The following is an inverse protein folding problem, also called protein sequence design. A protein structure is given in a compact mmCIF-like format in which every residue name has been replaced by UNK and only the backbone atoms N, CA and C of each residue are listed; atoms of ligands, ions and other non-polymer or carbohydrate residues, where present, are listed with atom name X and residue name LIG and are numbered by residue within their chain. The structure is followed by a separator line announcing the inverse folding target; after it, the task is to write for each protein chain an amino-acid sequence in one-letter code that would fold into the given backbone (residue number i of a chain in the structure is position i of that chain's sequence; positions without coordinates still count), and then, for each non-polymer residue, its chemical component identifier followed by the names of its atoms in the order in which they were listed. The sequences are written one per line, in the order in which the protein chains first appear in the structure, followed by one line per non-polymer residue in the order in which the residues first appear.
data_IF_290032699955
#
_entry.id   IF_290032699955
#
_cell.length_a   1.000
_cell.length_b   1.000
_cell.length_c   1.000
_cell.angle_alpha   90.00
_cell.angle_beta   90.00
_cell.angle_gamma   90.00
#
_symmetry.space_group_name_H-M   'P 1'
#
loop_
_entity.id
_entity.type
_entity.pdbx_description
1 polymer ?
#
# COMPACT_ATOMS: atom_id res chain seq x y z
N UNK A 1 -6.47 -38.82 2.62
CA UNK A 1 -7.23 -37.51 2.09
C UNK A 1 -6.33 -36.54 2.44
N UNK A 2 -6.51 -35.77 1.11
CA UNK A 2 -5.64 -34.59 0.64
C UNK A 2 -5.80 -33.54 1.84
N UNK A 3 -5.46 -33.29 3.17
CA UNK A 3 -5.54 -32.58 4.07
C UNK A 3 -4.77 -30.96 3.30
N UNK A 4 -5.26 -30.06 3.03
CA UNK A 4 -4.41 -29.38 2.13
C UNK A 4 -5.52 -28.43 1.12
N UNK A 5 -5.63 -27.32 1.49
CA UNK A 5 -6.03 -26.13 0.34
C UNK A 5 -5.24 -26.10 -1.02
N UNK A 6 -6.12 -26.36 -1.95
CA UNK A 6 -5.19 -26.09 -3.14
C UNK A 6 -4.79 -24.25 -2.89
N UNK A 7 -3.79 -24.06 -3.06
CA UNK A 7 -2.72 -22.56 -2.93
C UNK A 7 -1.91 -22.77 -4.84
N UNK A 8 -3.32 -21.83 -5.48
CA UNK A 8 -2.60 -21.69 -6.76
C UNK A 8 -1.48 -21.12 -7.03
N UNK A 9 -0.91 -21.35 -7.86
CA UNK A 9 0.66 -20.34 -7.69
C UNK A 9 0.37 -18.98 -8.38
N UNK A 10 1.10 -17.97 -8.13
CA UNK A 10 1.46 -16.73 -8.81
C UNK A 10 1.45 -16.76 -10.12
N UNK A 11 0.44 -15.87 -10.78
CA UNK A 11 0.45 -15.85 -11.83
C UNK A 11 0.26 -14.10 -12.54
N UNK A 12 0.78 -13.60 -13.96
CA UNK A 12 1.15 -12.40 -14.41
C UNK A 12 1.12 -11.29 -13.36
N UNK A 13 1.39 -9.96 -13.59
CA UNK A 13 2.25 -9.03 -12.88
C UNK A 13 0.88 -8.66 -11.69
N UNK A 14 2.08 -7.95 -10.47
CA UNK A 14 1.07 -7.42 -9.49
C UNK A 14 1.30 -5.71 -9.33
N UNK A 15 0.23 -5.14 -9.46
CA UNK A 15 0.06 -3.94 -8.76
C UNK A 15 0.22 -3.76 -7.41
N UNK A 16 1.14 -3.06 -6.87
CA UNK A 16 1.28 -2.26 -5.71
C UNK A 16 0.85 -0.51 -5.90
N UNK A 17 -0.10 -0.31 -5.45
CA UNK A 17 -0.63 0.99 -5.45
C UNK A 17 -0.16 1.96 -3.96
N UNK A 18 0.63 2.58 -3.91
CA UNK A 18 0.65 3.35 -2.85
C UNK A 18 0.16 5.04 -2.42
N UNK A 19 -0.45 5.17 -1.82
CA UNK A 19 -0.59 6.90 -0.96
C UNK A 19 0.30 7.19 -0.23
N UNK A 20 1.27 8.08 -0.97
CA UNK A 20 2.43 8.68 0.30
C UNK A 20 3.33 7.81 -0.74
N UNK A 21 3.76 8.48 -1.89
CA UNK A 21 5.21 8.20 -2.27
C UNK A 21 6.66 9.07 -1.67
N UNK A 22 6.19 9.42 -0.56
CA UNK A 22 7.76 10.10 0.34
C UNK A 22 8.50 8.81 1.10
N UNK A 23 9.42 9.33 1.62
CA UNK A 23 10.38 8.28 2.36
C UNK A 23 10.69 6.94 2.44
N UNK A 24 9.85 6.06 2.94
CA UNK A 24 9.20 5.13 2.75
C UNK A 24 9.16 4.33 1.59
N UNK A 25 8.43 4.29 1.19
CA UNK A 25 7.72 4.01 0.10
C UNK A 25 9.14 4.28 -1.37
N UNK A 26 9.32 5.29 -1.77
CA UNK A 26 10.56 5.61 -2.75
C UNK A 26 11.60 4.55 -2.02
N UNK A 27 11.92 4.28 -1.28
CA UNK A 27 13.08 3.66 -0.32
C UNK A 27 12.56 2.20 -0.73
N UNK A 28 11.34 1.62 -0.59
CA UNK A 28 10.86 0.51 -0.91
C UNK A 28 10.95 0.43 -2.47
N UNK A 29 10.31 1.12 -3.74
CA UNK A 29 10.50 0.85 -4.68
C UNK A 29 12.23 0.67 -5.34
N UNK A 30 12.89 1.85 -5.15
CA UNK A 30 14.31 1.69 -4.94
C UNK A 30 15.32 0.35 -4.55
N UNK A 31 14.97 0.10 -3.32
CA UNK A 31 15.87 -1.10 -3.38
C UNK A 31 14.99 -2.45 -3.79
N UNK A 32 13.42 -2.77 -4.61
CA UNK A 32 13.06 -3.74 -5.23
C UNK A 32 13.86 -3.90 -6.73
N UNK A 33 13.67 -2.10 -7.05
CA UNK A 33 14.63 -2.27 -8.81
C UNK A 33 15.68 -2.10 -8.81
N UNK A 34 16.56 -2.10 -7.50
CA UNK A 34 18.14 -2.46 -7.29
C UNK A 34 18.01 -3.96 -7.42
N UNK A 35 17.55 -4.70 -6.59
CA UNK A 35 17.06 -5.86 -6.29
C UNK A 35 17.13 -7.09 -7.73
N UNK A 36 16.23 -6.39 -8.50
CA UNK A 36 15.81 -7.23 -9.66
C UNK A 36 16.56 -7.24 -10.45
N UNK A 37 17.85 -6.02 -10.67
CA UNK A 37 18.74 -5.93 -11.16
C UNK A 37 20.06 -6.51 -10.91
N UNK A 38 20.32 -7.73 -9.73
CA UNK A 38 21.23 -8.11 -9.06
C UNK A 38 22.09 -6.93 -8.33
N UNK A 39 21.87 -5.73 -8.39
CA UNK A 39 23.01 -4.70 -7.46
C UNK A 39 22.28 -4.62 -6.08
N UNK A 40 21.66 -5.18 -5.43
CA UNK A 40 21.53 -5.50 -4.10
C UNK A 40 20.84 -6.87 -3.96
N UNK A 41 20.68 -7.03 -2.92
CA UNK A 41 20.18 -8.51 -1.63
C UNK A 41 18.42 -7.74 -0.96
N UNK A 42 17.70 -8.59 -1.22
CA UNK A 42 16.17 -8.32 0.01
C UNK A 42 16.62 -7.73 1.41
N UNK A 43 17.86 -7.38 2.05
CA UNK A 43 18.29 -7.76 3.37
C UNK A 43 17.08 -7.21 4.37
N UNK A 44 16.97 -7.83 5.25
CA UNK A 44 15.39 -7.67 5.79
C UNK A 44 14.14 -8.20 5.89
N UNK A 45 14.31 -8.39 4.54
CA UNK A 45 12.96 -9.27 3.88
C UNK A 45 12.68 -10.69 4.90
N UNK A 46 11.53 -10.68 5.31
CA UNK A 46 11.08 -12.37 5.58
C UNK A 46 11.01 -13.05 4.74
N UNK A 47 10.26 -12.62 3.81
CA UNK A 47 9.57 -13.34 2.84
C UNK A 47 10.49 -13.90 1.78
N UNK A 48 11.26 -13.13 1.60
CA UNK A 48 13.27 -12.91 0.36
C UNK A 48 14.26 -14.05 0.90
N UNK A 49 14.49 -13.90 2.40
CA UNK A 49 15.74 -14.42 2.59
C UNK A 49 15.43 -15.21 4.34
N UNK A 50 13.90 -14.82 4.84
CA UNK A 50 13.26 -15.66 6.24
C UNK A 50 13.63 -17.03 5.93
N UNK A 51 13.66 -17.88 6.60
CA UNK A 51 13.57 -19.38 6.45
C UNK A 51 12.53 -20.16 7.58
N UNK A 52 11.84 -21.21 7.56
CA UNK A 52 10.81 -21.70 8.14
C UNK A 52 11.10 -23.16 8.37
N UNK A 53 11.14 -23.53 10.01
CA UNK A 53 11.45 -24.73 10.10
C UNK A 53 10.41 -26.02 9.85
N UNK A 54 10.98 -26.85 9.36
CA UNK A 54 9.39 -27.96 9.09
C UNK A 54 10.42 -29.19 10.63
N UNK A 55 8.77 -30.25 11.08
CA UNK A 55 9.49 -31.27 12.04
C UNK A 55 10.20 -30.65 12.96
N UNK A 56 10.85 -31.87 13.69
CA UNK A 56 11.86 -32.22 15.01
C UNK A 56 12.91 -31.09 14.76
N UNK A 57 13.32 -30.94 15.99
CA UNK A 57 14.91 -29.77 15.99
C UNK A 57 16.14 -30.52 15.44
N UNK A 58 16.17 -31.89 15.47
CA UNK A 58 16.83 -32.80 14.81
C UNK A 58 17.18 -32.69 13.86
N UNK A 59 16.09 -32.39 12.99
CA UNK A 59 15.95 -33.02 11.58
C UNK A 59 16.40 -32.07 10.57
N UNK A 60 16.62 -30.63 11.19
CA UNK A 60 17.41 -29.67 10.72
C UNK A 60 17.22 -28.87 9.16
N UNK A 61 15.44 -29.29 9.16
CA UNK A 61 14.78 -28.65 8.02
C UNK A 61 14.25 -26.91 8.25
N UNK A 62 15.41 -26.72 7.57
CA UNK A 62 14.76 -25.37 7.34
C UNK A 62 14.86 -24.61 6.13
N UNK A 63 14.16 -24.72 5.19
CA UNK A 63 13.83 -24.14 3.78
C UNK A 63 13.70 -22.57 4.02
N UNK A 64 14.03 -21.53 2.93
CA UNK A 64 13.47 -20.44 3.00
C UNK A 64 12.28 -20.46 2.47
N UNK A 65 11.61 -19.74 3.23
CA UNK A 65 10.12 -19.39 2.82
C UNK A 65 10.01 -19.06 1.41
N UNK A 66 10.75 -18.20 0.67
CA UNK A 66 10.32 -18.07 -0.93
C UNK A 66 10.14 -19.13 -1.59
N UNK A 67 11.27 -21.16 -1.28
CA UNK A 67 11.29 -21.65 -1.50
C UNK A 67 9.91 -23.39 -0.96
N UNK A 68 9.88 -22.60 -0.08
CA UNK A 68 8.31 -23.33 0.47
C UNK A 68 7.08 -22.98 -0.14
N UNK A 69 6.80 -21.78 -0.11
CA UNK A 69 5.35 -21.47 -0.30
C UNK A 69 5.40 -20.32 -2.23
N UNK A 70 4.61 -20.64 -3.31
CA UNK A 70 4.76 -20.26 -3.85
C UNK A 70 4.15 -18.72 -4.17
N UNK A 71 5.38 -17.80 -3.70
CA UNK A 71 5.07 -16.32 -4.00
C UNK A 71 5.34 -15.55 -5.32
N UNK A 72 4.64 -14.79 -5.27
CA UNK A 72 5.32 -13.72 -6.69
C UNK A 72 6.76 -13.27 -6.91
N UNK A 73 7.60 -13.25 -7.82
CA UNK A 73 8.76 -13.07 -7.81
C UNK A 73 8.51 -11.21 -7.42
N UNK A 74 9.77 -10.98 -7.16
CA UNK A 74 9.91 -9.47 -7.55
C UNK A 74 9.86 -8.65 -8.60
N UNK A 75 10.45 -9.78 -9.85
CA UNK A 75 10.34 -9.33 -11.34
C UNK A 75 8.70 -9.05 -11.21
N UNK A 76 7.89 -9.25 -11.10
CA UNK A 76 6.34 -9.13 -11.42
C UNK A 76 5.59 -8.14 -10.41
N UNK A 77 6.31 -7.32 -9.65
CA UNK A 77 5.63 -6.12 -9.03
C UNK A 77 5.94 -4.78 -10.18
N UNK A 78 4.90 -4.06 -10.05
CA UNK A 78 4.73 -2.89 -10.92
C UNK A 78 4.26 -2.01 -9.26
N UNK A 79 4.56 -0.76 -9.25
CA UNK A 79 4.55 0.38 -8.36
C UNK A 79 3.61 1.43 -8.91
N UNK A 80 3.03 1.59 -8.33
CA UNK A 80 2.12 3.21 -9.07
C UNK A 80 1.52 3.97 -7.36
N UNK A 81 1.25 4.77 -7.94
CA UNK A 81 0.72 5.92 -6.25
C UNK A 81 0.31 7.10 -6.25
N UNK A 82 -0.27 7.77 -5.17
CA UNK A 82 -0.19 8.98 -5.05
C UNK A 82 0.07 9.86 -4.04
N UNK A 83 1.07 11.27 -4.57
CA UNK A 83 1.09 11.69 -3.32
C UNK A 83 0.83 13.46 -3.72
N UNK A 84 1.04 14.12 -2.48
CA UNK A 84 0.69 15.62 -2.67
C UNK A 84 1.86 16.58 -3.27
N UNK A 85 2.75 15.94 -3.30
CA UNK A 85 4.04 16.24 -4.27
C UNK A 85 4.28 15.65 -5.91
N UNK A 86 4.67 16.35 -6.95
CA UNK A 86 4.00 15.57 -8.25
C UNK A 86 5.73 15.22 -8.49
N UNK A 87 6.63 15.42 -7.67
CA UNK A 87 7.88 14.28 -7.92
C UNK A 87 8.00 13.21 -8.12
N UNK A 88 8.53 12.33 -9.32
CA UNK A 88 8.54 11.52 -9.40
C UNK A 88 9.42 10.35 -8.47
N UNK A 89 9.36 9.24 -8.12
CA UNK A 89 9.99 8.06 -7.15
C UNK A 89 11.54 8.47 -7.38
N UNK A 90 12.10 8.90 -8.13
CA UNK A 90 13.52 9.44 -8.06
C UNK A 90 13.86 10.49 -7.34
N UNK A 91 13.23 11.57 -7.46
CA UNK A 91 13.52 12.95 -7.18
C UNK A 91 12.81 12.47 -5.17
N UNK A 92 12.29 11.86 -5.31
CA UNK A 92 11.46 11.66 -3.70
C UNK A 92 12.70 10.71 -3.11
N UNK A 93 13.11 9.73 -3.30
CA UNK A 93 14.31 8.77 -3.10
C UNK A 93 15.55 9.92 -2.59
N UNK A 94 15.86 10.85 -3.55
CA UNK A 94 17.28 11.53 -3.06
C UNK A 94 16.29 12.55 -2.10
N UNK A 95 15.53 13.44 -1.98
CA UNK A 95 14.80 14.23 -0.83
C UNK A 95 15.16 13.38 -0.22
N UNK A 96 14.18 12.00 0.32
CA UNK A 96 14.42 11.47 1.29
C UNK A 96 16.04 10.88 1.88
N UNK A 97 16.70 11.46 1.55
CA UNK A 97 18.18 10.71 2.03
C UNK A 97 18.61 9.78 2.46
N UNK A 98 18.14 8.69 2.23
CA UNK A 98 17.79 7.09 2.71
C UNK A 98 19.01 6.59 1.79
N UNK A 99 18.76 5.99 0.63
CA UNK A 99 19.85 5.27 0.07
C UNK A 99 20.87 6.34 -0.52
N UNK A 100 22.13 5.39 -0.99
CA UNK A 100 23.05 6.08 -1.31
C UNK A 100 23.07 6.44 -2.98
N UNK A 101 23.53 7.76 -3.16
CA UNK A 101 23.45 8.78 -4.70
C UNK A 101 23.07 7.34 -5.78
N UNK A 102 24.27 6.90 -5.76
CA UNK A 102 25.24 6.03 -6.64
C UNK A 102 24.41 5.10 -6.78
N UNK A 103 23.84 4.19 -5.98
CA UNK A 103 22.61 3.65 -6.57
C UNK A 103 21.26 3.99 -6.79
N UNK A 104 20.55 4.80 -6.33
CA UNK A 104 19.66 5.59 -7.08
C UNK A 104 19.97 5.44 -8.62
N UNK A 105 20.94 6.64 -8.84
CA UNK A 105 21.58 6.40 -10.31
C UNK A 105 21.60 5.17 -11.04
N UNK A 106 21.59 4.14 -10.39
CA UNK A 106 21.91 3.03 -11.12
C UNK A 106 20.15 2.33 -11.20
N UNK A 107 19.37 2.89 -10.68
CA UNK A 107 17.87 2.47 -11.10
C UNK A 107 17.27 3.46 -11.60
N UNK A 108 18.05 4.88 -11.80
CA UNK A 108 16.72 6.14 -12.20
C UNK A 108 15.91 5.84 -12.95
N UNK A 109 16.35 5.14 -13.99
CA UNK A 109 15.51 5.32 -15.48
C UNK A 109 13.98 4.51 -15.27
N UNK A 110 13.81 3.17 -14.15
CA UNK A 110 12.67 2.77 -13.52
C UNK A 110 11.94 3.88 -12.42
N UNK A 111 12.76 4.37 -11.82
CA UNK A 111 12.30 5.55 -10.77
C UNK A 111 11.52 6.34 -11.58
N UNK A 112 11.78 7.13 -12.63
CA UNK A 112 11.56 8.15 -12.96
C UNK A 112 10.56 8.11 -14.04
N UNK A 113 10.16 6.87 -13.95
CA UNK A 113 8.99 6.61 -14.59
C UNK A 113 7.45 6.08 -13.88
N UNK A 114 7.88 6.52 -12.62
CA UNK A 114 6.91 6.35 -11.77
C UNK A 114 6.43 7.76 -10.94
N UNK A 115 5.96 8.33 -11.94
CA UNK A 115 4.88 9.89 -11.00
C UNK A 115 3.77 9.52 -10.46
N UNK A 116 3.35 9.96 -9.31
CA UNK A 116 2.61 10.27 -8.83
C UNK A 116 1.28 10.67 -9.55
N UNK A 117 0.26 10.32 -8.83
CA UNK A 117 -1.27 10.80 -9.64
C UNK A 117 -1.59 11.59 -8.20
N UNK A 118 -2.34 12.45 -8.79
CA UNK A 118 -2.65 13.54 -7.40
C UNK A 118 -3.15 12.65 -6.58
N UNK A 119 -3.39 13.29 -4.99
CA UNK A 119 -3.69 12.26 -3.68
C UNK A 119 -4.88 13.23 -3.34
N UNK A 120 -5.77 12.59 -2.27
CA UNK A 120 -7.02 12.84 -1.89
C UNK A 120 -6.13 13.00 -0.51
N UNK A 121 -6.31 14.71 -0.23
CA UNK A 121 -5.34 15.23 1.08
C UNK A 121 -6.61 15.82 1.96
N UNK A 122 -6.32 16.06 3.23
CA UNK A 122 -6.98 16.95 3.81
C UNK A 122 -6.34 17.76 5.26
N UNK A 123 -5.86 18.67 4.94
CA UNK A 123 -5.12 19.24 5.97
C UNK A 123 -5.32 19.66 7.47
N UNK A 124 -6.76 19.08 7.72
CA UNK A 124 -7.30 18.88 9.28
C UNK A 124 -6.83 17.83 9.60
N UNK A 125 -6.29 16.86 8.63
CA UNK A 125 -6.00 15.89 9.30
C UNK A 125 -4.50 15.53 8.91
N UNK A 126 -3.34 16.09 8.89
CA UNK A 126 -2.45 16.23 8.26
C UNK A 126 -1.86 17.86 8.58
N UNK A 127 -2.09 18.74 9.81
CA UNK A 127 -1.58 20.10 10.26
C UNK A 127 -0.42 20.71 9.30
N UNK A 128 0.45 19.86 9.36
CA UNK A 128 2.39 20.44 9.17
C UNK A 128 2.35 20.12 7.35
N UNK A 129 1.82 19.78 6.73
CA UNK A 129 2.25 19.12 5.63
C UNK A 129 1.22 19.91 5.22
N UNK A 130 1.84 20.50 3.35
CA UNK A 130 0.63 21.47 2.28
C UNK A 130 1.60 20.57 0.90
N UNK A 131 0.27 20.57 0.04
CA UNK A 131 0.93 20.27 -1.18
C UNK A 131 0.10 20.85 -2.40
N UNK A 132 0.65 20.45 -3.52
CA UNK A 132 -0.14 21.23 -4.82
C UNK A 132 -0.64 20.20 -5.94
N UNK A 133 -0.35 19.38 -5.71
CA UNK A 133 -0.98 17.77 -6.12
C UNK A 133 -1.84 16.82 -5.78
N UNK A 134 -3.14 17.70 -5.53
CA UNK A 134 -3.77 17.40 -4.92
C UNK A 134 -5.40 16.96 -6.00
N UNK A 135 -5.88 15.87 -5.46
CA UNK A 135 -7.36 15.85 -6.56
C UNK A 135 -8.45 16.81 -6.17
N UNK A 136 -9.12 16.97 -6.60
CA UNK A 136 -10.40 18.11 -6.91
C UNK A 136 -11.56 17.37 -6.99
N UNK A 137 -13.10 17.61 -6.35
CA UNK A 137 -14.33 17.21 -6.78
C UNK A 137 -15.16 17.96 -5.77
N UNK A 138 -16.18 17.54 -5.74
CA UNK A 138 -17.11 18.48 -5.23
C UNK A 138 -17.44 17.89 -3.93
N UNK A 139 -17.55 16.52 -3.98
CA UNK A 139 -17.56 15.91 -2.67
C UNK A 139 -16.64 14.68 -2.38
N UNK A 140 -16.59 13.98 -1.38
CA UNK A 140 -15.89 13.13 -0.77
C UNK A 140 -16.06 11.63 -1.25
N UNK A 141 -17.21 11.60 -2.09
CA UNK A 141 -17.70 10.26 -3.08
C UNK A 141 -16.73 10.45 -4.78
N UNK A 142 -17.21 11.74 -4.92
CA UNK A 142 -16.42 12.34 -6.26
C UNK A 142 -14.56 11.54 -6.24
N UNK A 143 -13.88 12.14 -4.93
CA UNK A 143 -12.69 11.69 -4.64
C UNK A 143 -12.60 10.18 -4.87
N UNK A 144 -13.08 9.17 -4.11
CA UNK A 144 -13.39 7.97 -3.53
C UNK A 144 -13.58 7.34 -5.17
N UNK A 145 -14.28 7.33 -6.29
CA UNK A 145 -14.16 7.17 -7.60
C UNK A 145 -13.21 7.87 -8.52
N UNK A 146 -12.40 9.27 -8.42
CA UNK A 146 -11.82 9.48 -8.96
C UNK A 146 -10.34 8.39 -8.78
N UNK A 147 -10.45 7.86 -7.42
CA UNK A 147 -9.39 6.83 -6.72
C UNK A 147 -9.65 5.07 -7.38
N UNK A 148 -11.01 5.16 -7.61
CA UNK A 148 -11.13 3.88 -8.14
C UNK A 148 -10.38 4.00 -9.86
N UNK A 149 -11.42 5.17 -10.41
CA UNK A 149 -10.67 5.11 -11.86
C UNK A 149 -9.14 4.73 -12.03
N UNK A 150 -8.35 5.81 -11.19
CA UNK A 150 -6.69 5.48 -11.04
C UNK A 150 -6.20 4.13 -10.90
N UNK A 151 -7.26 3.64 -10.10
CA UNK A 151 -6.67 1.47 -9.72
C UNK A 151 -6.92 1.11 -11.29
N UNK A 152 -8.43 1.88 -11.76
CA UNK A 152 -9.22 0.56 -12.72
C UNK A 152 -7.60 1.07 -14.13
N UNK A 153 -7.44 2.37 -14.27
CA UNK A 153 -6.35 2.61 -15.69
C UNK A 153 -4.99 1.88 -15.13
N UNK A 154 -4.80 1.92 -13.61
CA UNK A 154 -3.11 1.31 -13.88
C UNK A 154 -3.12 -0.19 -14.07
N UNK A 155 -4.45 -0.98 -13.83
CA UNK A 155 -4.71 -2.25 -13.58
C UNK A 155 -4.81 -2.50 -15.44
N UNK A 156 -5.48 -1.42 -15.82
CA UNK A 156 -5.59 -1.58 -18.01
C UNK A 156 -4.45 -1.65 -18.13
N UNK A 157 -3.67 -0.69 -17.92
CA UNK A 157 -2.79 0.04 -18.65
C UNK A 157 -1.26 -1.48 -18.53
N UNK A 158 -1.46 -1.91 -17.37
CA UNK A 158 -0.05 -2.43 -17.15
C UNK A 158 -0.41 -3.62 -17.19
N UNK A 159 -1.50 -4.11 -17.90
CA UNK A 159 -2.49 -5.38 -17.66
C UNK A 159 -1.92 -7.19 -16.09
N UNK A 160 -2.28 -5.76 -15.37
CA UNK A 160 -2.27 -6.97 -13.95
C UNK A 160 -3.11 -7.51 -13.41
N UNK A 161 -2.93 -8.63 -12.95
CA UNK A 161 -3.43 -9.71 -12.67
C UNK A 161 -4.00 -9.31 -11.16
N UNK A 162 -3.61 -8.91 -10.61
CA UNK A 162 -3.72 -8.64 -9.07
C UNK A 162 -3.27 -6.68 -8.72
N UNK A 163 -3.95 -6.31 -7.95
CA UNK A 163 -3.28 -5.27 -7.15
C UNK A 163 -3.65 -4.95 -5.89
N UNK A 164 -2.69 -4.98 -5.21
CA UNK A 164 -3.23 -4.39 -3.67
C UNK A 164 -2.51 -3.32 -3.42
N UNK A 165 -3.73 -2.32 -2.37
CA UNK A 165 -2.91 -1.06 -1.81
C UNK A 165 -2.13 -1.02 -0.49
N UNK A 166 -1.17 -0.13 -0.37
CA UNK A 166 -0.82 -0.21 1.25
C UNK A 166 -0.23 1.10 1.42
N UNK A 167 -1.32 2.01 2.58
CA UNK A 167 -1.26 2.89 2.53
C UNK A 167 0.08 3.60 3.24
N UNK A 168 1.00 4.59 2.94
CA UNK A 168 2.21 5.10 3.36
C UNK A 168 2.29 6.52 3.51
N UNK A 169 0.66 7.00 3.69
CA UNK A 169 0.89 8.87 3.53
C UNK A 169 1.20 8.74 5.33
N UNK A 170 0.95 10.13 5.51
CA UNK A 170 1.49 10.91 6.52
C UNK A 170 0.17 10.41 7.54
N UNK A 171 0.81 10.25 9.06
CA UNK A 171 -0.09 10.27 9.91
C UNK A 171 -0.85 10.58 9.96
N UNK A 172 -2.22 10.42 10.36
CA UNK A 172 -3.72 11.34 10.23
C UNK A 172 -3.71 11.77 11.52
N UNK A 173 -4.05 12.68 12.29
CA UNK A 173 -4.69 13.12 13.45
C UNK A 173 -5.64 11.59 14.07
N UNK A 174 -5.54 11.80 15.14
CA UNK A 174 -6.59 11.22 15.85
C UNK A 174 -7.66 10.99 15.80
N UNK A 175 -8.45 10.25 15.91
CA UNK A 175 -10.05 10.35 15.89
C UNK A 175 -10.36 8.90 16.62
N UNK A 176 -12.07 9.40 17.03
CA UNK A 176 -12.53 8.36 17.68
C UNK A 176 -13.38 7.75 16.38
N UNK A 177 -13.97 6.42 16.17
CA UNK A 177 -15.22 5.96 15.41
C UNK A 177 -16.63 6.81 15.75
N UNK A 178 -17.71 7.46 14.95
CA UNK A 178 -18.32 7.88 15.25
C UNK A 178 -19.39 7.63 14.63
N UNK A 179 -21.05 8.05 13.86
CA UNK A 179 -22.34 7.49 13.95
C UNK A 179 -21.72 6.95 12.21
N UNK A 180 -21.33 7.90 11.17
CA UNK A 180 -20.73 7.93 10.25
C UNK A 180 -20.01 6.97 9.71
N UNK A 181 -19.25 6.13 10.62
CA UNK A 181 -18.53 5.27 10.49
C UNK A 181 -18.73 3.93 11.02
N UNK A 182 -20.59 3.98 11.27
CA UNK A 182 -20.97 2.66 11.57
C UNK A 182 -21.40 1.69 11.03
N UNK A 183 -22.60 2.46 9.25
CA UNK A 183 -22.70 0.97 8.94
C UNK A 183 -21.88 1.66 6.76
N UNK A 184 -22.27 1.16 5.95
CA UNK A 184 -21.76 1.56 5.01
C UNK A 184 -22.97 2.37 4.13
N UNK A 185 -24.29 2.98 4.73
CA UNK A 185 -24.92 3.20 3.66
C UNK A 185 -24.49 4.94 5.10
N UNK A 186 -24.44 5.16 6.05
CA UNK A 186 -23.97 6.30 7.04
C UNK A 186 -22.78 6.66 6.13
N UNK A 187 -21.56 5.71 5.93
CA UNK A 187 -20.37 6.50 5.70
C UNK A 187 -20.62 6.61 3.89
N UNK A 188 -21.17 5.85 3.09
CA UNK A 188 -21.21 6.44 1.78
C UNK A 188 -22.03 7.90 1.81
N UNK A 189 -23.47 7.78 2.36
CA UNK A 189 -23.79 8.83 2.70
C UNK A 189 -22.90 10.24 2.95
N UNK A 190 -22.05 10.12 4.39
CA UNK A 190 -21.33 11.27 4.66
C UNK A 190 -19.65 11.39 3.48
N UNK A 191 -19.64 10.23 2.76
CA UNK A 191 -18.77 10.76 1.62
C UNK A 191 -19.45 11.86 0.40
N UNK A 192 -20.83 11.66 0.41
CA UNK A 192 -21.55 12.72 -0.32
C UNK A 192 -22.01 13.71 0.17
N UNK A 193 -21.90 13.98 1.67
CA UNK A 193 -21.92 15.23 2.64
C UNK A 193 -20.71 15.46 2.99
N UNK A 194 -19.42 15.42 2.28
CA UNK A 194 -18.82 16.11 2.83
C UNK A 194 -18.27 15.65 4.36
N UNK A 195 -18.77 14.68 5.23
CA UNK A 195 -18.62 14.53 6.78
C UNK A 195 -17.16 14.90 6.85
N UNK A 196 -16.74 15.67 7.83
CA UNK A 196 -15.64 16.14 8.50
C UNK A 196 -15.10 15.17 9.14
N UNK A 197 -15.42 14.00 9.93
CA UNK A 197 -15.24 12.77 10.42
C UNK A 197 -14.58 11.91 9.53
N UNK A 198 -15.08 11.87 8.04
CA UNK A 198 -14.15 10.95 7.39
C UNK A 198 -13.11 11.22 6.83
N UNK A 199 -11.63 10.77 7.16
CA UNK A 199 -10.37 11.05 7.29
C UNK A 199 -9.87 10.50 5.64
N UNK A 200 -8.89 11.35 4.43
CA UNK A 200 -8.41 10.89 3.10
C UNK A 200 -8.74 9.60 3.68
N UNK A 201 -7.26 8.52 3.92
CA UNK A 201 -7.37 7.26 4.39
C UNK A 201 -8.27 5.84 4.66
N UNK A 202 -9.78 6.82 4.80
CA UNK A 202 -10.90 6.02 4.85
C UNK A 202 -11.05 6.02 3.40
N UNK A 203 -11.15 7.39 2.23
CA UNK A 203 -11.66 7.14 1.49
C UNK A 203 -10.61 6.19 0.50
N UNK A 204 -9.70 6.61 0.79
CA UNK A 204 -8.46 5.02 0.32
C UNK A 204 -9.26 4.04 0.17
N UNK A 205 -8.93 3.45 1.66
CA UNK A 205 -9.69 2.20 2.37
C UNK A 205 -11.04 1.57 1.25
N UNK A 206 -11.70 2.64 1.01
CA UNK A 206 -13.26 2.56 0.67
C UNK A 206 -13.14 2.15 -0.98
N UNK A 207 -11.97 3.03 -1.43
CA UNK A 207 -11.95 2.87 -3.05
C UNK A 207 -11.23 1.48 -3.27
N UNK A 208 -10.15 1.57 -2.47
CA UNK A 208 -9.47 0.04 -2.46
C UNK A 208 -10.53 -1.28 -2.31
N UNK A 209 -11.71 -0.96 -1.04
CA UNK A 209 -12.15 -1.79 -0.92
C UNK A 209 -13.81 -2.24 -2.53
N UNK A 210 -14.02 -1.28 -2.55
CA UNK A 210 -14.77 -1.01 -3.16
C UNK A 210 -14.37 -1.56 -5.12
N UNK A 211 -12.97 -1.62 -5.78
CA UNK A 211 -12.41 -2.29 -6.05
C UNK A 211 -11.84 -3.20 -6.36
N UNK A 212 -12.53 -4.21 -5.35
CA UNK A 212 -11.31 -5.33 -4.38
C UNK A 212 -10.67 -5.85 -4.92
N UNK A 213 -9.38 -4.88 -4.01
CA UNK A 213 -8.15 -4.51 -4.12
C UNK A 213 -7.96 -5.12 -2.67
N UNK A 214 -6.82 -5.55 -1.84
CA UNK A 214 -6.67 -5.77 -0.23
C UNK A 214 -6.17 -4.39 -0.41
N UNK A 215 -6.22 -3.51 1.07
CA UNK A 215 -6.01 -2.90 1.64
C UNK A 215 -4.99 -3.30 2.85
N UNK A 216 -4.06 -2.21 3.36
CA UNK A 216 -2.90 -2.53 4.26
C UNK A 216 -3.00 -1.01 4.78
N UNK A 217 -3.05 -0.67 6.00
CA UNK A 217 -2.55 0.18 6.28
C UNK A 217 -1.48 0.41 7.48
N UNK A 218 -0.09 1.17 7.04
CA UNK A 218 1.13 1.21 7.22
C UNK A 218 1.32 2.38 8.42
N UNK A 219 -0.02 3.05 8.57
CA UNK A 219 0.06 4.07 9.34
C UNK A 219 -1.20 4.38 10.91
N UNK A 220 -0.55 4.36 12.16
CA UNK A 220 -1.63 4.42 13.08
C UNK A 220 -2.85 4.98 13.08
N UNK A 221 -3.08 5.86 11.98
CA UNK A 221 -4.35 6.45 12.16
C UNK A 221 -5.77 5.29 11.90
N UNK A 222 -6.55 5.80 12.61
CA UNK A 222 -7.97 4.97 12.11
C UNK A 222 -8.48 5.24 10.62
N UNK A 223 -8.61 4.11 9.64
CA UNK A 223 -8.76 4.30 8.25
C UNK A 223 -9.31 2.95 7.76
N UNK A 224 -8.97 1.54 7.40
CA UNK A 224 -9.66 0.31 7.12
C UNK A 224 -10.87 -0.05 8.73
N UNK A 225 -10.37 0.11 9.81
CA UNK A 225 -10.84 -0.54 10.64
C UNK A 225 -11.75 0.17 11.65
N UNK A 226 -12.42 0.45 11.05
CA UNK A 226 -13.95 1.17 11.27
C UNK A 226 -15.41 0.19 10.83
N UNK A 227 -15.88 -0.08 11.71
CA UNK A 227 -17.66 -1.44 11.60
C UNK A 227 -17.61 -1.09 9.83
N UNK A 228 -17.87 0.29 9.19
CA UNK A 228 -18.66 0.40 8.10
C UNK A 228 -17.53 -0.60 6.88
N UNK A 229 -16.40 -0.20 6.82
CA UNK A 229 -15.14 -0.54 5.93
C UNK A 229 -15.10 -2.28 6.46
N UNK A 230 -15.01 -2.85 7.61
CA UNK A 230 -15.16 -4.38 8.08
C UNK A 230 -15.89 -4.80 7.91
N UNK A 231 -17.37 -4.17 7.62
CA UNK A 231 -18.29 -4.90 7.21
C UNK A 231 -18.47 -5.12 5.24
N UNK A 232 -17.92 -3.64 4.54
CA UNK A 232 -18.01 -3.81 2.98
C UNK A 232 -17.24 -4.71 2.81
N UNK A 233 -15.59 -5.07 3.60
CA UNK A 233 -14.47 -5.64 3.22
C UNK A 233 -14.78 -7.07 3.33
N UNK A 234 -15.73 -7.57 4.20
CA UNK A 234 -16.11 -9.04 4.46
C UNK A 234 -17.27 -9.29 2.93
N UNK A 235 -18.05 -8.50 3.19
CA UNK A 235 -19.25 -8.16 1.85
C UNK A 235 -18.68 -8.21 0.39
N UNK A 236 -17.42 -8.17 -0.01
CA UNK A 236 -16.31 -8.07 -0.88
C UNK A 236 -15.30 -9.21 -0.80
N UNK A 237 -15.40 -9.98 0.19
CA UNK A 237 -14.30 -10.85 0.31
C UNK A 237 -12.94 -10.43 0.31
N UNK A 238 -12.92 -9.07 0.41
CA UNK A 238 -11.37 -8.53 0.17
C UNK A 238 -10.74 -8.12 1.82
N UNK A 239 -9.64 -8.97 1.39
CA UNK A 239 -8.37 -8.64 2.89
C UNK A 239 -8.27 -7.32 3.16
N UNK A 240 -8.26 -7.16 3.91
CA UNK A 240 -7.84 -5.69 4.83
C UNK A 240 -7.06 -6.10 6.19
N UNK A 241 -5.74 -5.28 6.43
CA UNK A 241 -4.82 -5.53 7.22
C UNK A 241 -4.28 -3.89 7.81
N UNK A 242 -3.65 -4.07 9.03
CA UNK A 242 -3.27 -2.95 9.57
C UNK A 242 -2.89 -3.05 11.28
N UNK A 243 -3.20 -2.32 11.98
CA UNK A 243 -2.12 -1.04 11.49
C UNK A 243 -0.84 -0.82 12.27
N UNK A 244 -0.15 0.26 11.62
CA UNK A 244 1.57 0.62 11.89
C UNK A 244 2.43 -0.28 11.50
N UNK A 245 3.05 0.34 10.70
CA UNK A 245 4.27 -0.98 10.45
C UNK A 245 5.22 -0.99 11.64
N UNK A 246 5.19 -2.03 11.89
CA UNK A 246 6.20 -2.78 12.84
C UNK A 246 7.50 -2.82 12.70
N UNK A 247 8.40 -1.72 13.35
CA UNK A 247 9.75 -1.09 12.90
C UNK A 247 10.53 -0.97 13.69
N UNK A 248 11.56 -1.51 13.41
CA UNK A 248 13.06 -0.88 14.57
C UNK A 248 12.75 -1.16 15.94
N UNK A 249 12.05 -0.22 16.60
CA UNK A 249 12.24 -0.01 18.52
C UNK A 249 11.17 -1.58 18.69
N UNK A 250 10.15 -1.57 17.97
CA UNK A 250 8.88 -2.16 18.43
C UNK A 250 9.10 -3.34 18.07
N UNK A 251 9.66 -3.92 17.15
CA UNK A 251 10.13 -5.54 16.91
C UNK A 251 10.97 -5.84 17.81
N UNK A 252 11.75 -5.00 18.21
CA UNK A 252 12.81 -5.51 19.34
C UNK A 252 12.24 -5.42 20.74
N UNK A 253 11.27 -4.76 21.12
CA UNK A 253 10.43 -4.74 22.42
C UNK A 253 9.80 -6.08 22.56
#
# INVERSE_FOLDING_TARGET
MSKGMKIDPPSGKIGVVVPGLGAVSSTFIAGVEAVKRGLAKPIGSLTQMGTIRLGKRTENRVPAIKDFVPLASLDDLVFGGWDIFPDDVYQAAIKAGVLERGLLDSVRPALERIRPWPAVFDKAYVRKLDGPHVKKGANKMELAEQLQEDIRQFQKQHQLSRTIMIWCGSTEVYIKPGAVHQTIESFEQGLQQNDPAIAPSMIYAYAAIKSGIPYANGAPNLSADIPALIQLAKEREVPICGKDLKTGQTLMK
#
